data_IF_649248712447
#
_entry.id   IF_649248712447
#
_cell.length_a   1.000
_cell.length_b   1.000
_cell.length_c   1.000
_cell.angle_alpha   90.00
_cell.angle_beta   90.00
_cell.angle_gamma   90.00
#
_symmetry.space_group_name_H-M   'P 1'
#
loop_
_entity.id
_entity.type
_entity.pdbx_description
1 polymer ?
#
# COMPACT_ATOMS: atom_id res chain seq x y z
N UNK A 1 0.80 -7.47 11.90
CA UNK A 1 0.28 -6.87 10.65
C UNK A 1 -0.73 -7.90 9.87
N UNK A 2 -0.34 -8.97 9.26
CA UNK A 2 -1.38 -9.75 8.87
C UNK A 2 -2.05 -10.63 9.93
N UNK A 3 -1.74 -10.46 11.20
CA UNK A 3 -2.51 -11.29 12.42
C UNK A 3 -3.54 -10.33 12.84
N UNK A 4 -3.07 -8.61 12.23
CA UNK A 4 -4.10 -7.75 12.73
C UNK A 4 -5.28 -7.47 11.66
N UNK A 5 -5.01 -8.36 10.38
CA UNK A 5 -6.34 -8.27 9.07
C UNK A 5 -7.30 -9.26 9.82
N UNK A 6 -7.99 -9.79 10.32
CA UNK A 6 -9.16 -10.74 10.50
C UNK A 6 -9.37 -11.04 8.69
N UNK A 7 -9.30 -12.26 8.19
CA UNK A 7 -9.66 -12.84 7.12
C UNK A 7 -10.91 -12.62 6.52
N UNK A 8 -12.11 -11.63 6.77
CA UNK A 8 -12.94 -11.25 6.02
C UNK A 8 -12.84 -9.66 5.25
N UNK A 9 -12.86 -9.34 3.92
CA UNK A 9 -13.16 -8.58 2.93
C UNK A 9 -13.97 -7.35 4.02
N UNK A 10 -13.50 -6.79 4.14
CA UNK A 10 -14.33 -5.41 4.66
C UNK A 10 -15.23 -4.92 5.85
N UNK A 11 -14.27 -6.07 6.95
CA UNK A 11 -14.66 -5.95 8.28
C UNK A 11 -14.55 -4.91 9.07
N UNK A 12 -13.79 -4.00 8.90
CA UNK A 12 -13.43 -2.92 9.20
C UNK A 12 -12.07 -2.43 9.91
N UNK A 13 -11.18 -3.70 10.07
CA UNK A 13 -9.66 -3.49 9.92
C UNK A 13 -9.17 -2.44 10.14
N UNK A 14 -9.91 -1.62 8.58
CA UNK A 14 -8.87 -0.30 8.60
C UNK A 14 -9.56 1.20 8.89
N UNK A 15 -10.54 0.88 10.13
CA UNK A 15 -11.12 1.86 11.18
C UNK A 15 -10.16 2.76 11.94
N UNK A 16 -10.46 3.98 11.79
CA UNK A 16 -9.39 4.54 12.35
C UNK A 16 -9.45 4.04 14.27
N UNK A 17 -9.76 3.50 14.47
CA UNK A 17 -9.51 2.62 16.15
C UNK A 17 -8.46 1.95 15.59
N UNK A 18 -8.56 1.17 15.13
CA UNK A 18 -8.06 -0.09 14.38
C UNK A 18 -6.53 0.48 13.77
N UNK A 19 -5.99 1.29 12.43
CA UNK A 19 -5.13 2.13 12.74
C UNK A 19 -4.39 2.86 14.13
N UNK A 20 -4.55 3.17 14.56
CA UNK A 20 -4.25 3.79 15.66
C UNK A 20 -3.75 2.67 16.63
N UNK A 21 -4.48 1.48 16.88
CA UNK A 21 -3.86 0.48 17.75
C UNK A 21 -2.72 -0.50 16.90
N UNK A 22 -3.30 -0.39 15.41
CA UNK A 22 -1.84 -1.05 14.88
C UNK A 22 -0.32 -0.01 15.13
N UNK A 23 -0.31 1.41 15.03
CA UNK A 23 0.47 2.29 15.28
C UNK A 23 0.90 2.22 16.36
N UNK A 24 0.16 1.88 17.74
CA UNK A 24 0.68 1.38 19.05
C UNK A 24 1.74 0.69 19.11
N UNK A 25 1.29 -0.88 18.37
CA UNK A 25 1.58 -1.97 18.46
C UNK A 25 3.14 -2.12 17.77
N UNK A 26 3.11 -1.32 16.75
CA UNK A 26 4.57 -0.89 16.03
C UNK A 26 5.47 -0.03 17.19
N UNK A 27 5.34 0.66 17.94
CA UNK A 27 5.85 1.17 18.66
C UNK A 27 5.93 2.83 17.87
N UNK A 28 4.95 3.53 17.74
CA UNK A 28 4.58 4.61 17.32
C UNK A 28 4.43 5.87 18.48
N UNK A 29 4.73 7.00 18.15
CA UNK A 29 4.15 8.21 19.09
C UNK A 29 2.59 8.25 18.87
N UNK A 30 2.19 7.66 19.87
CA UNK A 30 0.09 7.65 20.15
C UNK A 30 0.11 9.14 20.20
N UNK A 31 0.31 10.18 20.38
CA UNK A 31 -0.79 10.98 20.49
C UNK A 31 -0.01 11.89 18.99
N UNK A 32 1.23 11.74 18.22
CA UNK A 32 1.17 11.74 17.36
C UNK A 32 0.67 11.82 16.02
N UNK A 33 0.78 10.35 16.11
CA UNK A 33 0.24 9.35 15.01
C UNK A 33 -1.49 9.62 15.00
N UNK A 34 -2.22 9.68 16.35
CA UNK A 34 -3.77 10.34 16.33
C UNK A 34 -4.01 11.41 15.77
N UNK A 35 -3.39 12.76 16.44
CA UNK A 35 -3.47 13.59 15.87
C UNK A 35 -3.43 13.66 14.31
N UNK A 36 -2.55 12.92 13.53
CA UNK A 36 -2.18 12.74 12.25
C UNK A 36 -3.24 12.57 11.25
N UNK A 37 -4.10 10.95 11.94
CA UNK A 37 -5.05 10.82 11.50
C UNK A 37 -6.09 11.26 11.96
N UNK A 38 -6.56 12.01 12.70
CA UNK A 38 -7.91 12.55 13.07
C UNK A 38 -7.84 13.51 12.24
N UNK A 39 -6.68 14.53 12.55
CA UNK A 39 -6.69 15.69 11.17
C UNK A 39 -6.82 15.18 9.98
N UNK A 40 -6.99 14.12 9.27
CA UNK A 40 -7.24 13.94 8.04
C UNK A 40 -6.35 14.75 7.36
N UNK A 41 -4.87 15.24 7.24
CA UNK A 41 -3.89 15.70 6.57
C UNK A 41 -3.67 15.21 5.61
N UNK A 42 -3.53 14.06 5.36
CA UNK A 42 -3.41 13.17 4.22
C UNK A 42 -4.08 12.34 3.70
N UNK A 43 -5.54 12.65 3.18
CA UNK A 43 -6.83 12.01 3.05
C UNK A 43 -6.39 12.76 1.47
N UNK A 44 -5.96 14.01 0.98
CA UNK A 44 -6.00 14.25 -0.58
C UNK A 44 -4.59 13.41 -1.18
N UNK A 45 -3.67 13.15 -0.23
CA UNK A 45 -2.99 12.70 -0.84
C UNK A 45 -3.03 10.84 -1.30
N UNK A 46 -3.77 10.39 -0.53
CA UNK A 46 -4.11 9.01 -0.19
C UNK A 46 -5.10 9.15 -1.92
N UNK A 47 -6.01 9.85 -2.00
CA UNK A 47 -6.99 10.07 -3.18
C UNK A 47 -6.44 10.38 -4.85
N UNK A 48 -5.41 11.11 -4.71
CA UNK A 48 -4.39 11.43 -5.65
C UNK A 48 -3.63 10.23 -6.18
N UNK A 49 -3.14 9.53 -5.12
CA UNK A 49 -2.16 8.04 -5.25
C UNK A 49 -3.31 7.15 -6.01
N UNK A 50 -4.39 7.17 -5.42
CA UNK A 50 -5.73 6.02 -5.82
C UNK A 50 -5.84 6.68 -7.41
N UNK A 51 -5.78 7.37 -7.83
CA UNK A 51 -6.29 8.56 -9.12
C UNK A 51 -5.07 7.70 -9.84
N UNK A 52 -3.74 8.79 -9.53
CA UNK A 52 -2.59 8.02 -10.34
C UNK A 52 -2.44 6.32 -10.21
N UNK A 53 -3.09 5.61 -9.74
CA UNK A 53 -3.12 4.35 -10.16
C UNK A 53 -3.92 3.74 -11.27
N UNK A 54 -5.40 4.32 -10.82
CA UNK A 54 -6.41 4.41 -12.10
C UNK A 54 -6.22 4.70 -13.57
N UNK A 55 -5.55 6.41 -13.78
CA UNK A 55 -4.93 6.92 -14.87
C UNK A 55 -3.64 6.03 -15.47
N UNK A 56 -2.96 5.39 -15.04
CA UNK A 56 -1.51 4.41 -15.31
C UNK A 56 -2.39 2.77 -15.43
N UNK A 57 -3.67 2.52 -15.63
CA UNK A 57 -4.27 1.39 -16.08
C UNK A 57 -4.64 0.08 -14.96
N UNK A 58 -4.59 0.96 -13.46
CA UNK A 58 -4.02 -0.07 -12.28
C UNK A 58 -5.86 -0.66 -11.88
N UNK A 59 -5.87 -2.10 -12.33
CA UNK A 59 -7.76 -2.02 -11.67
C UNK A 59 -7.59 -2.98 -10.77
N UNK A 60 -6.79 -3.42 -9.99
CA UNK A 60 -6.82 -4.43 -8.55
C UNK A 60 -5.34 -4.25 -8.56
N UNK A 61 -5.66 -5.01 -6.91
CA UNK A 61 -4.42 -5.00 -6.23
C UNK A 61 -3.78 -6.36 -5.93
N UNK A 62 -2.82 -6.66 -5.79
CA UNK A 62 -1.77 -5.51 -5.86
C UNK A 62 -1.31 -5.43 -7.27
N UNK A 63 -0.90 -4.43 -7.91
CA UNK A 63 -0.41 -4.11 -8.75
C UNK A 63 0.98 -2.94 -8.60
N UNK A 64 2.14 -3.67 -9.58
CA UNK A 64 2.96 -3.03 -9.78
C UNK A 64 3.69 -2.49 -10.89
N UNK A 65 4.67 -1.26 -10.35
CA UNK A 65 5.56 -0.48 -10.98
C UNK A 65 7.23 -0.82 -10.36
N UNK A 66 8.25 -1.47 -11.83
CA UNK A 66 9.35 -1.46 -11.72
C UNK A 66 10.05 -0.69 -12.34
N UNK A 67 10.33 0.44 -11.57
CA UNK A 67 11.35 1.38 -12.10
C UNK A 67 12.78 0.82 -12.53
N UNK A 68 13.45 0.71 -13.60
CA UNK A 68 14.88 0.97 -13.63
C UNK A 68 15.57 1.82 -14.70
N UNK A 69 16.97 1.97 -15.06
CA UNK A 69 17.54 2.78 -15.88
C UNK A 69 17.15 2.93 -17.30
N UNK A 70 16.04 1.74 -18.07
CA UNK A 70 15.66 1.96 -19.44
C UNK A 70 14.11 2.17 -19.59
N UNK A 71 13.78 2.25 -18.06
CA UNK A 71 11.87 3.05 -17.85
C UNK A 71 11.74 2.29 -17.07
N UNK A 72 10.38 1.92 -17.19
CA UNK A 72 9.23 1.16 -16.56
C UNK A 72 8.54 0.36 -16.79
N UNK A 73 8.27 -0.79 -15.83
CA UNK A 73 7.66 -1.85 -16.42
C UNK A 73 6.26 -2.62 -15.67
N UNK A 74 5.28 -2.46 -15.78
CA UNK A 74 3.95 -2.97 -15.05
C UNK A 74 3.97 -4.25 -15.05
N UNK A 75 3.75 -4.77 -13.53
CA UNK A 75 3.12 -6.37 -12.86
C UNK A 75 1.66 -5.88 -12.58
N UNK A 76 0.71 -6.90 -13.12
CA UNK A 76 -0.74 -6.79 -12.87
C UNK A 76 -0.91 -8.08 -11.37
N UNK A 77 -1.35 -7.72 -10.80
CA UNK A 77 -2.01 -8.95 -9.92
C UNK A 77 -1.12 -9.45 -8.98
N UNK A 78 -1.11 -10.53 -8.21
CA UNK A 78 -0.46 -11.33 -7.03
C UNK A 78 0.79 -12.34 -8.23
N UNK A 79 1.79 -12.13 -8.41
CA UNK A 79 2.67 -13.27 -9.46
C UNK A 79 3.62 -13.78 -8.43
N UNK A 80 4.15 -14.80 -8.89
CA UNK A 80 5.21 -15.15 -8.03
C UNK A 80 6.63 -14.82 -8.62
N UNK A 81 7.76 -14.89 -7.30
CA UNK A 81 8.99 -14.67 -7.62
C UNK A 81 9.33 -14.38 -8.61
N UNK A 82 9.37 -15.58 -9.42
CA UNK A 82 10.40 -16.06 -10.83
C UNK A 82 9.80 -14.60 -12.00
N UNK A 83 8.44 -14.28 -12.08
CA UNK A 83 8.03 -13.46 -13.18
C UNK A 83 8.39 -11.94 -12.81
N UNK A 84 9.30 -11.76 -11.05
CA UNK A 84 9.65 -10.10 -10.58
C UNK A 84 11.76 -11.01 -10.98
N UNK A 85 11.74 -11.92 -10.77
CA UNK A 85 13.26 -12.71 -11.07
C UNK A 85 13.52 -12.00 -12.41
N UNK A 86 12.49 -12.35 -13.75
CA UNK A 86 13.06 -12.18 -14.94
C UNK A 86 13.17 -10.84 -15.47
N UNK A 87 11.88 -10.05 -14.87
CA UNK A 87 12.05 -8.66 -14.83
C UNK A 87 13.28 -7.96 -14.25
N UNK A 88 13.65 -7.94 -13.21
CA UNK A 88 14.60 -7.57 -12.23
C UNK A 88 16.21 -7.79 -12.57
N UNK A 89 16.32 -9.55 -12.69
CA UNK A 89 17.34 -9.79 -13.18
C UNK A 89 18.29 -8.85 -14.29
N UNK A 90 17.63 -8.27 -15.27
CA UNK A 90 18.41 -7.70 -16.58
C UNK A 90 18.63 -6.14 -16.22
N UNK A 91 18.16 -5.58 -14.65
CA UNK A 91 18.12 -4.25 -14.51
C UNK A 91 18.90 -3.70 -13.69
N UNK A 92 20.29 -5.15 -13.53
CA UNK A 92 20.88 -4.92 -12.46
C UNK A 92 22.40 -5.38 -12.86
#
# INVERSE_FOLDING_TARGET
LYSLQEDKIDNGWASSERLKAIALSLGLDDILFDSCLDSGKYSKRVQYNTQQARDHGVRGTPGFFIVGPDGQQQIGGAQPFAVFKQILDPMV
#
